data_IF_193587084549
#
_entry.id   IF_193587084549
#
_cell.length_a   1.000
_cell.length_b   1.000
_cell.length_c   1.000
_cell.angle_alpha   90.00
_cell.angle_beta   90.00
_cell.angle_gamma   90.00
#
_symmetry.space_group_name_H-M   'P 1'
#
loop_
_entity.id
_entity.type
_entity.pdbx_description
1 polymer ?
#
# COMPACT_ATOMS: atom_id res chain seq x y z
N UNK A 1 -51.12 50.10 -38.53
CA UNK A 1 -49.96 50.81 -37.54
C UNK A 1 -49.35 49.60 -36.31
N UNK A 2 -48.19 49.65 -36.56
CA UNK A 2 -47.71 48.04 -36.15
C UNK A 2 -47.25 48.30 -34.86
N UNK A 3 -47.64 47.62 -33.82
CA UNK A 3 -47.09 47.38 -32.31
C UNK A 3 -46.19 46.42 -32.41
N UNK A 4 -45.14 46.83 -31.32
CA UNK A 4 -43.46 46.31 -31.86
C UNK A 4 -43.55 44.99 -30.53
N UNK A 5 -42.78 43.97 -31.59
CA UNK A 5 -42.23 42.59 -30.83
C UNK A 5 -41.11 43.08 -29.78
N UNK A 6 -41.21 42.49 -28.88
CA UNK A 6 -39.90 42.32 -27.75
C UNK A 6 -40.14 40.78 -27.70
N UNK A 7 -39.01 40.65 -28.35
CA UNK A 7 -38.31 39.62 -27.52
C UNK A 7 -37.94 38.64 -25.97
N UNK A 8 -38.35 37.74 -25.38
CA UNK A 8 -38.29 37.54 -24.16
C UNK A 8 -37.03 36.65 -24.36
N UNK A 9 -36.01 36.57 -23.27
CA UNK A 9 -34.72 35.80 -23.46
C UNK A 9 -35.13 34.91 -22.46
N UNK A 10 -35.03 33.49 -22.51
CA UNK A 10 -35.33 32.35 -21.77
C UNK A 10 -33.97 32.43 -20.88
N UNK A 11 -33.63 32.31 -19.74
CA UNK A 11 -32.53 32.30 -18.78
C UNK A 11 -32.03 30.66 -18.60
N UNK A 12 -31.51 30.35 -18.44
CA UNK A 12 -31.51 28.52 -18.46
C UNK A 12 -30.96 28.19 -16.96
N UNK A 13 -31.72 28.12 -16.12
CA UNK A 13 -31.57 27.74 -14.88
C UNK A 13 -30.86 26.42 -15.10
N UNK A 14 -29.68 25.97 -14.94
CA UNK A 14 -29.08 24.28 -14.62
C UNK A 14 -29.42 24.01 -13.01
N UNK A 15 -29.60 23.02 -12.67
CA UNK A 15 -29.97 22.67 -11.38
C UNK A 15 -28.70 22.35 -10.52
N UNK A 16 -28.75 22.40 -9.33
CA UNK A 16 -27.62 22.30 -8.51
C UNK A 16 -27.26 20.61 -8.08
N UNK A 17 -25.47 20.68 -8.72
CA UNK A 17 -25.06 19.42 -8.53
C UNK A 17 -24.78 18.98 -6.75
N UNK A 18 -25.68 18.39 -6.97
CA UNK A 18 -26.09 17.31 -5.94
C UNK A 18 -24.85 16.51 -5.23
N UNK A 19 -23.90 17.12 -4.32
CA UNK A 19 -23.04 16.67 -3.46
C UNK A 19 -23.40 15.46 -3.59
N UNK A 20 -22.40 14.10 -4.17
CA UNK A 20 -22.27 13.14 -3.16
C UNK A 20 -22.06 13.26 -2.07
N UNK A 21 -22.27 13.36 -1.18
CA UNK A 21 -21.69 12.90 0.37
C UNK A 21 -21.30 11.60 0.71
N UNK A 22 -19.76 11.15 0.44
CA UNK A 22 -19.19 10.02 0.35
C UNK A 22 -19.43 9.93 2.25
N UNK A 23 -20.44 8.26 2.38
CA UNK A 23 -20.68 8.09 3.77
C UNK A 23 -19.26 7.76 3.82
N UNK A 24 -18.80 8.85 5.04
CA UNK A 24 -17.19 8.53 5.43
C UNK A 24 -17.71 7.94 7.34
N UNK A 25 -17.77 6.31 7.23
CA UNK A 25 -17.75 5.77 8.20
C UNK A 25 -16.57 5.13 8.48
N UNK A 26 -15.55 5.79 8.84
CA UNK A 26 -14.45 5.58 9.29
C UNK A 26 -14.15 4.49 10.32
N UNK A 27 -14.52 3.03 9.66
CA UNK A 27 -14.24 2.24 10.89
C UNK A 27 -12.59 2.22 11.70
N UNK A 28 -13.15 2.70 12.47
CA UNK A 28 -11.85 2.87 13.63
C UNK A 28 -11.29 1.39 14.06
N UNK A 29 -9.92 0.94 14.17
CA UNK A 29 -9.65 -0.23 14.10
C UNK A 29 -8.49 0.29 15.08
N UNK A 30 -7.66 -0.63 16.51
CA UNK A 30 -6.97 -0.09 17.09
C UNK A 30 -5.67 -0.75 16.24
N UNK A 31 -5.13 0.20 15.54
CA UNK A 31 -3.31 -0.03 15.52
C UNK A 31 -2.37 -0.11 16.25
N UNK A 32 -1.24 -1.33 16.35
CA UNK A 32 -0.14 -1.08 16.91
C UNK A 32 0.86 -0.43 16.28
N UNK A 33 2.18 -0.35 17.07
CA UNK A 33 3.68 0.08 16.21
C UNK A 33 4.07 -0.85 16.45
N UNK A 34 5.27 -0.84 15.10
CA UNK A 34 5.86 -2.44 14.65
C UNK A 34 6.94 -1.82 14.10
N UNK A 35 8.08 -2.03 15.26
CA UNK A 35 9.54 -1.92 14.38
C UNK A 35 10.09 -3.12 13.36
N UNK A 36 10.24 -2.54 12.54
CA UNK A 36 10.81 -3.61 11.50
C UNK A 36 12.18 -3.23 10.87
N UNK A 37 13.07 -4.28 10.48
CA UNK A 37 14.49 -4.09 9.95
C UNK A 37 15.54 -3.39 11.45
N UNK A 38 15.45 -4.30 13.01
CA UNK A 38 15.99 -3.62 13.88
C UNK A 38 15.18 -2.66 14.43
N UNK A 39 14.00 -1.64 13.87
CA UNK A 39 13.79 -0.89 14.38
C UNK A 39 14.06 0.65 13.47
N UNK A 40 14.95 0.18 12.37
CA UNK A 40 14.82 1.57 11.15
C UNK A 40 13.95 2.20 10.59
N UNK A 41 12.84 1.15 10.56
CA UNK A 41 11.54 1.45 9.96
C UNK A 41 10.29 0.94 11.28
N UNK A 42 9.44 2.15 11.30
CA UNK A 42 8.17 1.65 12.31
C UNK A 42 6.99 1.74 11.24
N UNK A 43 5.64 1.21 11.42
CA UNK A 43 4.98 0.51 11.01
C UNK A 43 3.48 1.06 11.57
N UNK A 44 2.46 1.08 11.39
CA UNK A 44 1.12 1.08 12.56
C UNK A 44 0.32 -0.71 11.64
N UNK A 45 0.60 -1.75 12.33
CA UNK A 45 -0.44 -2.51 12.07
C UNK A 45 -1.22 -3.42 12.65
N UNK A 46 -2.35 -4.05 12.25
CA UNK A 46 -3.05 -4.57 13.49
C UNK A 46 -2.91 -5.49 14.65
N UNK A 47 -3.43 -5.32 15.45
CA UNK A 47 -2.49 -6.36 16.98
C UNK A 47 -2.83 -6.97 16.68
N UNK A 48 -3.16 -8.21 16.56
CA UNK A 48 -3.49 -9.39 16.16
C UNK A 48 -2.61 -9.92 15.09
N UNK A 49 -1.04 -9.26 14.96
CA UNK A 49 -0.13 -9.89 13.93
C UNK A 49 0.53 -11.06 14.10
N UNK A 50 1.13 -12.11 13.64
CA UNK A 50 2.49 -12.99 14.10
C UNK A 50 3.36 -13.17 13.15
N UNK A 51 4.71 -11.97 13.57
CA UNK A 51 5.60 -12.57 13.21
C UNK A 51 6.24 -13.86 12.31
N UNK A 52 6.65 -14.08 11.14
CA UNK A 52 6.44 -15.56 10.38
C UNK A 52 8.39 -15.96 10.77
N UNK A 53 9.09 -14.98 11.15
CA UNK A 53 10.42 -15.09 11.64
C UNK A 53 10.58 -15.92 13.01
N UNK A 54 9.53 -15.18 13.47
CA UNK A 54 9.98 -16.12 15.13
C UNK A 54 9.65 -18.16 14.68
N UNK A 55 9.48 -18.32 13.35
CA UNK A 55 9.34 -19.72 13.16
C UNK A 55 9.00 -20.53 11.87
N UNK A 56 10.00 -19.60 11.01
CA UNK A 56 10.35 -19.53 10.06
C UNK A 56 11.98 -18.97 9.39
N UNK A 57 12.62 -19.05 8.61
CA UNK A 57 13.61 -18.30 8.01
C UNK A 57 12.89 -17.18 7.21
N UNK A 58 13.39 -15.73 7.10
CA UNK A 58 12.21 -14.91 6.18
C UNK A 58 13.80 -14.12 6.05
N UNK A 59 14.25 -14.09 4.27
CA UNK A 59 14.94 -12.89 3.70
C UNK A 59 15.75 -12.16 4.61
N UNK A 60 16.80 -11.20 5.26
CA UNK A 60 17.10 -10.55 5.74
C UNK A 60 16.63 -8.84 4.86
N UNK A 61 16.11 -8.44 3.46
CA UNK A 61 15.43 -7.94 2.94
C UNK A 61 13.63 -7.75 2.92
N UNK A 62 13.08 -8.56 3.71
CA UNK A 62 11.98 -8.90 3.55
C UNK A 62 11.41 -8.73 5.66
N UNK A 63 10.47 -8.50 5.99
CA UNK A 63 9.63 -8.42 7.12
C UNK A 63 7.92 -9.14 6.83
N UNK A 64 7.83 -10.21 7.43
CA UNK A 64 6.24 -11.09 7.21
C UNK A 64 5.82 -11.07 7.63
N UNK A 65 4.54 -11.17 8.11
CA UNK A 65 3.59 -11.04 8.95
C UNK A 65 2.16 -11.44 8.48
N UNK A 66 1.61 -12.69 9.37
CA UNK A 66 0.17 -13.00 8.92
C UNK A 66 -0.56 -12.65 10.27
N UNK A 67 -2.08 -12.59 9.86
CA UNK A 67 -2.96 -12.51 10.82
C UNK A 67 -3.83 -13.76 11.20
N UNK A 68 -4.02 -14.08 12.39
CA UNK A 68 -4.80 -15.32 12.40
C UNK A 68 -6.01 -14.82 13.35
N UNK A 69 -7.54 -15.57 13.08
CA UNK A 69 -8.21 -15.62 14.07
C UNK A 69 -7.85 -16.74 14.69
N UNK A 70 -7.87 -16.32 16.53
CA UNK A 70 -7.90 -17.16 17.20
C UNK A 70 -9.24 -18.26 17.13
N UNK A 71 -9.23 -19.60 16.75
CA UNK A 71 -9.74 -20.21 17.50
C UNK A 71 -10.66 -20.05 18.88
N UNK A 72 -11.74 -19.68 19.21
CA UNK A 72 -12.21 -19.50 20.50
C UNK A 72 -11.81 -20.73 21.52
N UNK A 73 -10.99 -20.01 22.42
CA UNK A 73 -11.27 -21.45 23.41
C UNK A 73 -12.28 -20.84 24.57
N UNK A 74 -13.70 -21.64 24.14
CA UNK A 74 -14.80 -20.96 24.89
C UNK A 74 -14.54 -21.50 26.43
N UNK A 75 -13.58 -20.94 27.28
CA UNK A 75 -13.22 -20.88 28.58
C UNK A 75 -13.41 -18.96 28.92
N UNK A 76 -15.13 -19.18 29.63
CA UNK A 76 -15.79 -17.99 29.61
C UNK A 76 -15.22 -16.98 30.53
N UNK A 77 -14.64 -16.21 30.47
CA UNK A 77 -14.82 -14.45 31.22
C UNK A 77 -15.04 -13.17 30.46
N UNK A 78 -15.91 -12.61 31.36
CA UNK A 78 -16.84 -11.66 31.06
C UNK A 78 -15.83 -10.06 30.19
N UNK A 79 -15.59 -10.14 29.07
CA UNK A 79 -14.13 -9.68 28.02
C UNK A 79 -14.63 -8.61 28.10
N UNK A 80 -13.42 -7.26 28.83
CA UNK A 80 -13.34 -5.86 28.22
C UNK A 80 -13.61 -5.28 26.87
N UNK A 81 -14.30 -4.17 26.81
CA UNK A 81 -14.79 -3.65 25.23
C UNK A 81 -13.73 -3.83 24.13
N UNK A 82 -12.54 -3.80 24.68
CA UNK A 82 -11.19 -4.08 23.69
C UNK A 82 -10.53 -5.02 23.46
N UNK A 83 -10.77 -6.28 23.95
CA UNK A 83 -10.44 -7.54 23.62
C UNK A 83 -11.61 -7.69 22.36
N UNK A 84 -13.04 -7.33 22.34
CA UNK A 84 -14.02 -7.67 21.23
C UNK A 84 -13.34 -6.75 20.11
N UNK A 85 -12.70 -5.93 20.41
CA UNK A 85 -12.75 -4.85 19.13
C UNK A 85 -11.15 -5.48 18.16
N UNK A 86 -10.11 -6.39 18.70
CA UNK A 86 -9.16 -7.16 18.42
C UNK A 86 -9.79 -8.43 17.81
N UNK A 87 -10.47 -9.09 18.35
CA UNK A 87 -11.29 -9.70 17.79
C UNK A 87 -12.23 -9.96 16.47
N UNK A 88 -12.92 -8.83 16.30
CA UNK A 88 -13.49 -8.44 14.86
C UNK A 88 -12.47 -8.14 14.03
N UNK A 89 -11.53 -7.40 14.38
CA UNK A 89 -10.28 -6.87 13.38
C UNK A 89 -9.83 -8.34 12.83
N UNK A 90 -9.40 -9.40 13.81
CA UNK A 90 -8.38 -10.43 13.62
C UNK A 90 -9.49 -11.23 12.53
N UNK A 91 -10.48 -11.40 12.96
CA UNK A 91 -12.25 -12.21 11.80
C UNK A 91 -11.90 -11.82 10.54
N UNK A 92 -12.01 -10.52 10.78
CA UNK A 92 -11.94 -9.58 9.49
C UNK A 92 -10.34 -9.71 8.32
N UNK A 93 -9.74 -9.79 8.81
CA UNK A 93 -8.01 -9.69 8.29
C UNK A 93 -7.89 -11.49 8.26
N UNK A 94 -8.23 -12.03 8.39
CA UNK A 94 -7.90 -13.93 8.70
C UNK A 94 -7.36 -14.05 7.05
N UNK A 95 -6.25 -14.77 7.35
CA UNK A 95 -5.75 -15.30 6.01
C UNK A 95 -4.95 -14.38 5.44
N UNK A 96 -4.93 -12.62 5.68
CA UNK A 96 -4.31 -11.77 4.91
C UNK A 96 -2.96 -12.16 5.62
N UNK A 97 -1.64 -11.99 5.09
CA UNK A 97 -0.43 -11.86 4.74
C UNK A 97 0.02 -10.42 4.04
N UNK A 98 0.80 -9.78 5.27
CA UNK A 98 1.67 -8.34 4.92
C UNK A 98 3.37 -9.04 4.86
N UNK A 99 3.93 -8.33 3.79
CA UNK A 99 4.95 -8.19 3.42
C UNK A 99 5.45 -7.16 3.01
N UNK A 100 6.73 -6.25 4.01
CA UNK A 100 7.80 -5.17 3.58
C UNK A 100 8.58 -5.77 3.27
N UNK A 101 9.26 -5.10 2.12
CA UNK A 101 10.41 -5.76 1.13
C UNK A 101 11.03 -4.52 1.16
N UNK A 102 12.76 -4.58 1.29
CA UNK A 102 13.81 -3.87 0.05
C UNK A 102 13.88 -4.13 -1.15
N UNK A 103 14.05 -3.29 -1.95
CA UNK A 103 14.31 -3.72 -3.12
C UNK A 103 15.85 -3.06 -3.88
N UNK A 104 16.47 -3.20 -4.83
CA UNK A 104 17.01 -2.10 -5.67
C UNK A 104 16.20 -1.53 -6.17
N UNK A 105 16.30 -0.10 -6.85
CA UNK A 105 15.27 1.13 -6.98
C UNK A 105 15.72 0.05 -8.85
N UNK A 106 13.99 0.03 -9.44
CA UNK A 106 13.70 -0.57 -10.53
C UNK A 106 13.22 0.50 -11.53
N UNK A 107 13.82 0.45 -12.67
CA UNK A 107 13.83 1.45 -13.87
C UNK A 107 13.01 0.42 -14.63
N UNK A 108 11.58 0.56 -15.33
CA UNK A 108 11.26 -0.36 -16.02
C UNK A 108 11.49 -0.33 -17.71
N UNK A 109 12.22 0.76 -18.17
CA UNK A 109 12.91 0.68 -19.41
C UNK A 109 14.25 0.12 -19.37
N UNK A 110 15.03 -0.84 -18.26
CA UNK A 110 15.47 -1.57 -17.80
C UNK A 110 15.43 -3.11 -18.63
N UNK A 111 14.12 -3.54 -18.45
CA UNK A 111 13.35 -4.25 -18.65
C UNK A 111 12.66 -4.61 -20.07
N UNK A 112 13.52 -4.69 -21.44
CA UNK A 112 12.77 -5.04 -22.44
C UNK A 112 11.46 -5.89 -22.62
N UNK A 113 11.68 -7.44 -21.99
CA UNK A 113 11.01 -8.14 -22.29
C UNK A 113 9.15 -7.94 -21.72
N UNK A 114 9.53 -6.56 -20.30
CA UNK A 114 7.89 -6.08 -20.06
C UNK A 114 7.34 -5.22 -20.69
N UNK A 115 8.40 -4.41 -21.65
CA UNK A 115 8.49 -3.53 -22.38
C UNK A 115 7.35 -3.89 -23.58
N UNK A 116 8.02 -5.15 -24.13
CA UNK A 116 7.35 -6.09 -25.20
C UNK A 116 6.13 -6.43 -25.02
N UNK A 117 5.54 -7.48 -23.83
CA UNK A 117 4.50 -7.87 -23.44
C UNK A 117 3.71 -6.74 -23.32
N UNK A 118 3.97 -5.36 -22.34
CA UNK A 118 3.22 -4.67 -22.28
C UNK A 118 3.31 -3.34 -22.91
N UNK A 119 2.36 -3.26 -24.49
CA UNK A 119 2.38 -2.50 -25.29
C UNK A 119 2.09 -1.08 -24.78
N UNK A 120 2.97 -0.29 -24.39
CA UNK A 120 2.89 0.36 -23.73
C UNK A 120 3.28 1.69 -24.96
N UNK A 121 1.75 1.90 -25.82
CA UNK A 121 1.27 3.38 -25.90
C UNK A 121 1.43 4.11 -24.82
N UNK A 122 2.70 5.47 -25.05
CA UNK A 122 3.01 6.00 -23.66
C UNK A 122 1.33 7.04 -23.44
N UNK A 123 1.04 6.43 -22.70
CA UNK A 123 0.06 6.84 -21.69
C UNK A 123 0.46 8.49 -21.32
N UNK A 124 -0.44 9.21 -21.63
CA UNK A 124 0.48 10.81 -21.00
C UNK A 124 1.47 10.82 -20.23
N UNK A 125 1.14 9.76 -19.36
CA UNK A 125 1.77 10.14 -18.13
C UNK A 125 3.33 10.09 -18.07
N UNK A 126 4.04 8.70 -18.99
CA UNK A 126 5.54 8.25 -19.74
C UNK A 126 6.03 7.34 -18.68
N UNK A 127 6.71 6.71 -19.04
CA UNK A 127 7.39 5.31 -18.86
C UNK A 127 8.25 5.55 -17.49
N UNK A 128 8.62 6.62 -16.63
CA UNK A 128 9.29 6.46 -15.32
C UNK A 128 8.08 7.08 -14.52
N UNK A 129 6.60 7.30 -14.75
CA UNK A 129 5.60 8.26 -14.13
C UNK A 129 5.57 6.92 -12.72
N UNK A 130 4.88 7.35 -11.86
CA UNK A 130 4.59 6.49 -10.45
C UNK A 130 3.35 5.92 -10.62
N UNK A 131 2.66 6.02 -11.56
CA UNK A 131 1.72 4.60 -11.81
C UNK A 131 2.49 3.58 -13.13
N UNK A 132 3.09 3.90 -13.88
CA UNK A 132 4.41 3.06 -14.86
C UNK A 132 4.92 2.01 -13.92
N UNK A 133 5.79 2.39 -12.57
CA UNK A 133 6.24 2.30 -11.60
C UNK A 133 5.69 0.99 -10.74
N UNK A 134 4.88 1.25 -10.25
CA UNK A 134 4.04 0.25 -9.45
C UNK A 134 3.32 -0.29 -10.32
N UNK A 135 2.73 -0.38 -11.50
CA UNK A 135 2.17 -1.62 -12.24
C UNK A 135 3.54 -2.43 -12.65
N UNK A 136 4.83 -1.73 -13.20
CA UNK A 136 5.91 -3.02 -13.07
C UNK A 136 5.95 -3.51 -11.65
N UNK A 137 6.17 -3.19 -10.75
CA UNK A 137 6.01 -4.32 -9.38
C UNK A 137 4.96 -5.23 -8.99
N UNK A 138 3.61 -4.52 -9.30
CA UNK A 138 2.42 -5.10 -9.03
C UNK A 138 2.27 -6.68 -10.87
N UNK A 139 2.66 -6.37 -11.55
CA UNK A 139 3.47 -7.38 -12.95
C UNK A 139 4.45 -8.22 -12.40
N UNK A 140 5.34 -7.77 -11.85
CA UNK A 140 6.58 -8.44 -11.34
C UNK A 140 6.21 -9.92 -10.61
N UNK A 141 5.61 -9.20 -9.44
CA UNK A 141 4.51 -10.29 -8.59
C UNK A 141 3.71 -11.15 -9.11
N UNK A 142 2.44 -10.69 -10.11
CA UNK A 142 2.03 -11.96 -10.32
C UNK A 142 2.70 -12.65 -11.51
N UNK A 143 3.85 -12.13 -12.18
CA UNK A 143 5.13 -13.38 -12.75
C UNK A 143 5.42 -14.12 -12.05
N UNK A 144 6.37 -13.96 -10.75
CA UNK A 144 6.41 -14.83 -10.01
C UNK A 144 5.27 -15.90 -9.17
N UNK A 145 4.46 -15.27 -8.75
CA UNK A 145 3.09 -15.99 -8.25
C UNK A 145 3.09 -17.09 -9.80
N UNK A 146 3.32 -16.69 -10.97
CA UNK A 146 2.64 -17.28 -12.17
C UNK A 146 1.08 -17.33 -12.76
N UNK A 147 0.61 -15.77 -11.88
CA UNK A 147 -0.67 -15.61 -12.64
C UNK A 147 -1.19 -15.42 -13.34
N UNK A 148 -2.70 -16.16 -13.82
CA UNK A 148 -3.13 -16.16 -15.04
C UNK A 148 -3.47 -15.12 -15.59
N UNK A 149 -3.80 -14.20 -14.37
CA UNK A 149 -4.82 -13.07 -14.50
C UNK A 149 -3.76 -12.23 -13.57
N UNK A 150 -4.01 -10.84 -14.10
CA UNK A 150 -3.65 -9.84 -13.06
C UNK A 150 -4.72 -8.34 -13.54
N UNK A 151 -4.33 -7.80 -12.62
CA UNK A 151 -5.89 -6.91 -12.66
C UNK A 151 -5.68 -5.79 -11.80
N UNK A 152 -5.03 -4.02 -12.16
CA UNK A 152 -5.00 -3.25 -11.23
C UNK A 152 -6.72 -2.35 -11.43
N UNK A 153 -6.88 -2.63 -10.01
CA UNK A 153 -8.33 -1.85 -10.04
C UNK A 153 -8.09 -0.46 -9.60
N UNK A 154 -7.24 -0.09 -8.80
CA UNK A 154 -6.86 1.55 -8.73
C UNK A 154 -5.81 1.94 -8.33
N UNK A 155 -4.93 2.72 -8.76
CA UNK A 155 -3.94 3.30 -8.33
C UNK A 155 -3.83 4.98 -7.48
N UNK A 156 -3.15 4.90 -6.22
CA UNK A 156 -3.51 6.68 -5.90
C UNK A 156 -2.14 6.69 -5.74
N UNK A 157 -1.80 8.22 -6.67
CA UNK A 157 -0.44 8.65 -6.26
C UNK A 157 -0.65 9.82 -5.72
N UNK A 158 0.97 9.95 -4.68
CA UNK A 158 0.91 11.40 -4.05
C UNK A 158 0.82 12.47 -4.97
N UNK A 159 0.25 13.40 -4.15
CA UNK A 159 -0.22 15.08 -4.10
C UNK A 159 0.92 15.57 -5.02
N UNK A 160 2.31 15.84 -4.41
CA UNK A 160 3.67 15.65 -5.00
C UNK A 160 4.41 14.67 -5.42
N UNK A 161 4.42 14.19 -6.80
CA UNK A 161 5.00 13.20 -7.41
C UNK A 161 6.59 13.61 -7.60
N UNK A 162 6.89 14.61 -7.59
CA UNK A 162 8.59 14.92 -7.31
C UNK A 162 9.26 14.41 -5.96
N UNK A 163 8.36 13.38 -5.21
CA UNK A 163 9.13 12.98 -4.40
C UNK A 163 9.23 11.76 -4.97
N UNK A 164 8.98 11.07 -5.85
CA UNK A 164 9.06 9.75 -6.37
C UNK A 164 10.36 9.75 -7.01
N UNK A 165 10.49 11.04 -8.04
CA UNK A 165 11.98 11.17 -9.04
C UNK A 165 12.93 11.67 -8.41
N UNK A 166 12.92 12.54 -7.15
CA UNK A 166 14.38 13.18 -6.13
C UNK A 166 14.38 12.75 -5.38
N UNK A 167 15.60 12.66 -4.76
CA UNK A 167 15.92 12.15 -3.15
C UNK A 167 15.27 12.66 -2.40
N UNK A 168 14.25 11.79 -1.03
CA UNK A 168 14.23 12.26 -0.16
C UNK A 168 14.25 13.30 0.56
N UNK A 169 13.58 14.57 0.77
CA UNK A 169 14.30 15.80 0.98
C UNK A 169 14.65 15.55 2.34
N UNK A 170 15.50 17.18 2.55
CA UNK A 170 15.61 16.81 3.88
C UNK A 170 15.35 18.26 4.60
N UNK A 171 14.84 17.71 6.00
CA UNK A 171 13.99 18.45 7.36
C UNK A 171 15.00 19.04 7.69
N UNK A 172 15.29 20.53 7.80
CA UNK A 172 15.43 21.39 8.78
C UNK A 172 14.63 20.81 10.03
N UNK A 173 16.08 20.29 11.19
CA UNK A 173 15.76 19.92 12.73
C UNK A 173 15.14 20.84 13.42
N UNK A 174 14.39 20.56 14.16
CA UNK A 174 14.17 21.98 15.66
C UNK A 174 15.37 21.95 15.95
N UNK A 175 15.64 23.33 15.90
CA UNK A 175 17.21 24.01 16.89
C UNK A 175 16.98 24.26 17.79
N UNK A 176 17.20 22.73 18.50
CA UNK A 176 17.80 22.58 20.18
C UNK A 176 18.93 22.55 20.52
N UNK A 177 19.34 23.79 20.85
CA UNK A 177 20.66 23.61 21.31
C UNK A 177 21.11 22.80 23.04
N UNK A 178 22.17 22.02 22.81
CA UNK A 178 23.48 22.40 23.87
C UNK A 178 24.23 21.51 23.32
N UNK A 179 25.54 20.91 23.31
CA UNK A 179 26.48 20.51 23.60
C UNK A 179 26.66 19.10 23.57
N UNK A 180 27.30 18.42 22.49
CA UNK A 180 29.25 17.78 22.92
C UNK A 180 29.97 17.66 21.32
N UNK A 181 31.00 18.24 21.16
CA UNK A 181 32.38 18.12 20.05
C UNK A 181 32.27 16.79 19.37
N UNK A 182 32.66 17.35 18.27
CA UNK A 182 33.32 16.48 17.41
C UNK A 182 32.61 15.82 16.24
N UNK A 183 32.14 16.45 15.03
CA UNK A 183 31.72 15.58 13.83
C UNK A 183 30.76 16.82 12.63
N UNK A 184 31.51 16.99 11.58
CA UNK A 184 30.74 17.67 10.82
C UNK A 184 29.70 16.79 10.21
N UNK A 185 28.46 17.86 9.99
CA UNK A 185 27.22 17.31 9.60
C UNK A 185 26.24 17.88 9.95
N UNK A 186 25.58 18.97 9.45
CA UNK A 186 24.61 19.04 9.97
C UNK A 186 23.25 18.50 10.07
N UNK A 187 22.63 17.68 10.80
CA UNK A 187 21.93 16.40 11.21
C UNK A 187 20.59 17.17 10.17
N UNK A 188 20.31 17.63 9.21
CA UNK A 188 19.05 17.62 8.84
C UNK A 188 18.22 16.24 8.53
N UNK A 189 17.34 15.88 9.14
CA UNK A 189 16.45 14.04 9.23
C UNK A 189 15.99 14.57 8.12
N UNK A 190 16.07 13.63 7.85
CA UNK A 190 15.13 13.10 6.23
C UNK A 190 13.94 12.45 6.47
N UNK A 191 12.94 13.31 5.10
CA UNK A 191 11.48 12.76 5.26
C UNK A 191 11.35 11.18 4.55
N UNK A 192 10.20 10.73 5.24
CA UNK A 192 9.95 9.31 4.18
C UNK A 192 8.95 9.87 3.79
N UNK A 193 9.23 9.84 2.22
CA UNK A 193 8.28 10.13 1.06
C UNK A 193 6.40 9.78 0.97
N UNK A 194 5.54 9.89 0.32
CA UNK A 194 4.30 9.52 0.88
C UNK A 194 4.48 8.39 -0.46
N UNK A 195 3.55 6.93 -0.14
CA UNK A 195 4.33 6.01 -0.86
C UNK A 195 2.63 5.98 -2.30
N UNK A 196 3.74 5.90 -3.57
CA UNK A 196 2.00 5.58 -4.70
C UNK A 196 1.55 3.82 -4.35
N UNK A 197 0.30 3.73 -4.32
CA UNK A 197 -0.08 2.76 -3.67
C UNK A 197 -1.15 2.40 -4.73
N UNK A 198 -1.46 1.00 -4.87
CA UNK A 198 -2.57 0.37 -5.67
C UNK A 198 -3.21 -0.93 -5.15
N UNK A 199 -4.62 -1.08 -5.91
CA UNK A 199 -4.83 -2.32 -5.42
C UNK A 199 -5.43 -2.94 -7.11
N UNK A 200 -5.04 -4.28 -6.31
CA UNK A 200 -5.26 -5.15 -7.79
C UNK A 200 -6.33 -6.81 -7.12
N UNK A 201 -6.26 -7.42 -8.50
CA UNK A 201 -6.44 -8.78 -8.22
C UNK A 201 -5.01 -9.35 -8.96
N UNK A 202 -4.96 -10.64 -8.48
CA UNK A 202 -4.09 -11.68 -9.30
C UNK A 202 -4.86 -12.93 -9.34
N UNK A 203 -5.35 -13.90 -10.25
CA UNK A 203 -6.13 -15.53 -10.22
C UNK A 203 -4.94 -16.49 -10.29
N UNK A 204 -4.45 -16.87 -8.96
CA UNK A 204 -3.30 -18.02 -9.12
C UNK A 204 -3.81 -19.46 -9.09
N UNK A 205 -3.83 -20.49 -10.16
CA UNK A 205 -3.67 -21.86 -9.88
C UNK A 205 -2.55 -22.59 -9.39
N UNK A 206 -2.82 -23.29 -8.69
CA UNK A 206 -1.54 -24.58 -8.58
C UNK A 206 -0.82 -24.97 -9.29
N UNK A 207 0.50 -25.52 -9.65
CA UNK A 207 1.08 -25.58 -10.16
C UNK A 207 0.55 -27.07 -11.22
N UNK A 208 -0.68 -27.74 -11.17
CA UNK A 208 -1.17 -28.68 -11.88
C UNK A 208 -2.36 -28.21 -11.78
N UNK A 209 -3.20 -27.21 -11.67
CA UNK A 209 -3.93 -27.06 -11.33
C UNK A 209 -5.21 -26.48 -12.60
N UNK A 210 -6.69 -26.54 -13.07
CA UNK A 210 -6.98 -26.01 -14.31
C UNK A 210 -7.32 -24.72 -13.77
N UNK A 211 -7.71 -23.84 -15.01
CA UNK A 211 -7.84 -22.29 -14.73
C UNK A 211 -8.92 -22.34 -13.80
N UNK A 212 -9.91 -23.29 -14.09
CA UNK A 212 -11.52 -23.52 -12.94
C UNK A 212 -10.99 -23.70 -11.63
N UNK A 213 -10.00 -24.42 -11.01
CA UNK A 213 -9.23 -24.20 -10.22
C UNK A 213 -8.48 -22.81 -9.64
N UNK A 214 -8.39 -22.40 -10.31
CA UNK A 214 -7.47 -20.43 -9.75
C UNK A 214 -8.07 -19.91 -8.54
N UNK A 215 -7.51 -19.05 -7.74
CA UNK A 215 -7.86 -18.87 -6.62
C UNK A 215 -7.88 -17.54 -6.83
N UNK A 216 -8.81 -16.34 -6.75
CA UNK A 216 -8.35 -15.21 -7.09
C UNK A 216 -7.72 -14.45 -5.31
N UNK A 217 -6.67 -13.70 -5.35
CA UNK A 217 -5.86 -12.79 -4.34
C UNK A 217 -6.14 -10.93 -4.72
N UNK A 218 -6.48 -11.08 -3.92
CA UNK A 218 -6.72 -9.36 -4.03
C UNK A 218 -5.06 -9.31 -2.86
N UNK A 219 -4.62 -8.20 -3.50
CA UNK A 219 -3.37 -7.19 -3.58
C UNK A 219 -3.11 -5.87 -3.46
N UNK A 220 -3.03 -5.30 -2.34
CA UNK A 220 -2.43 -3.93 -2.39
C UNK A 220 -0.97 -4.11 -1.91
N UNK A 221 -0.66 -3.22 -2.68
CA UNK A 221 1.28 -2.40 -3.03
C UNK A 221 1.02 -0.86 -2.73
N UNK A 222 1.99 -0.61 -1.34
CA UNK A 222 2.60 0.46 -1.01
C UNK A 222 3.62 0.26 -2.04
N UNK A 223 4.31 1.58 -2.07
CA UNK A 223 5.63 1.96 -3.18
C UNK A 223 6.65 2.63 -2.69
N UNK A 224 7.43 3.26 -2.06
CA UNK A 224 7.94 4.46 -1.88
C UNK A 224 9.73 4.18 -2.81
N UNK A 225 10.11 5.54 -3.64
CA UNK A 225 11.13 5.30 -4.00
C UNK A 225 11.85 6.40 -3.32
N UNK A 226 12.94 5.47 -2.75
CA UNK A 226 14.47 6.10 -2.41
C UNK A 226 15.52 6.79 -3.11
N UNK A 227 15.20 7.40 -4.34
CA UNK A 227 16.23 7.79 -5.29
C UNK A 227 17.85 8.36 -4.09
N UNK A 228 18.71 7.94 -4.72
CA UNK A 228 19.92 7.80 -4.47
C UNK A 228 20.14 7.35 -2.76
N UNK A 229 19.43 6.88 -2.54
CA UNK A 229 19.21 6.52 -1.23
C UNK A 229 19.59 4.76 -0.85
N UNK A 230 20.41 4.44 -0.77
CA UNK A 230 21.34 3.01 -1.02
C UNK A 230 21.65 2.32 -2.49
N UNK A 231 22.45 1.37 -2.40
CA UNK A 231 22.43 0.53 -4.01
C UNK A 231 23.92 1.36 -4.32
N UNK A 232 25.16 1.89 -3.41
CA UNK A 232 25.82 3.12 -3.75
C UNK A 232 25.51 4.11 -4.67
N UNK A 233 24.09 4.68 -4.29
CA UNK A 233 23.59 5.82 -4.45
C UNK A 233 22.53 5.43 -6.07
N UNK A 234 22.58 4.28 -6.41
CA UNK A 234 21.60 4.14 -7.73
C UNK A 234 19.85 4.34 -6.84
N UNK A 235 20.02 3.80 -5.52
CA UNK A 235 17.90 3.89 -5.20
C UNK A 235 17.57 2.90 -4.43
N UNK A 236 16.67 2.73 -3.65
CA UNK A 236 15.97 1.68 -3.16
C UNK A 236 14.44 1.97 -3.51
N UNK A 237 14.19 0.68 -4.08
CA UNK A 237 12.38 0.85 -3.80
C UNK A 237 12.01 0.09 -2.41
N UNK A 238 11.14 0.86 -1.53
CA UNK A 238 11.04 -0.04 -0.31
C UNK A 238 8.90 -0.62 -1.11
N UNK A 239 9.11 -1.46 -0.61
CA UNK A 239 7.49 -2.10 -1.14
C UNK A 239 6.66 -2.75 0.65
N UNK A 240 5.88 -2.35 0.26
CA UNK A 240 4.70 -3.12 1.15
C UNK A 240 3.79 -3.91 0.59
N UNK A 241 3.45 -4.89 0.47
CA UNK A 241 2.09 -6.27 0.04
C UNK A 241 1.35 -6.11 1.02
N UNK A 242 -0.10 -6.27 0.87
CA UNK A 242 -0.82 -6.79 1.44
C UNK A 242 -2.13 -7.86 0.64
N UNK A 243 -1.56 -9.00 1.29
CA UNK A 243 -2.24 -10.05 -0.04
C UNK A 243 -3.60 -11.17 1.14
N UNK A 244 -4.54 -10.74 0.24
CA UNK A 244 -5.78 -11.40 0.88
C UNK A 244 -6.55 -12.53 -0.25
N UNK A 245 -6.77 -13.35 0.21
CA UNK A 245 -6.71 -14.78 -0.79
C UNK A 245 -8.08 -14.90 -0.34
N UNK A 246 -9.00 -14.94 -1.76
CA UNK A 246 -10.70 -15.57 -2.10
C UNK A 246 -10.85 -17.19 -2.06
N UNK A 247 -10.68 -17.36 -0.95
CA UNK A 247 -10.35 -18.90 -0.61
C UNK A 247 -11.28 -19.54 -0.56
N UNK A 248 -12.67 -18.86 -0.39
CA UNK A 248 -14.04 -19.35 -0.34
C UNK A 248 -15.01 -19.22 -1.52
N UNK A 249 -15.72 -19.89 -2.20
CA UNK A 249 -16.58 -19.88 -3.48
C UNK A 249 -18.12 -19.66 -3.71
N UNK A 250 -18.25 -19.63 -1.74
CA UNK A 250 -19.52 -19.51 -1.36
C UNK A 250 -19.47 -17.50 -1.19
N UNK A 251 -20.03 -16.71 -2.01
CA UNK A 251 -19.92 -15.17 -2.04
C UNK A 251 -20.59 -14.94 -0.65
N UNK A 252 -20.01 -14.98 0.49
CA UNK A 252 -20.32 -14.96 1.69
C UNK A 252 -20.33 -12.83 2.03
N UNK A 253 -21.61 -12.28 2.51
CA UNK A 253 -21.20 -10.99 3.13
C UNK A 253 -20.60 -10.42 3.70
N UNK A 254 -19.44 -11.67 5.00
CA UNK A 254 -18.31 -11.48 5.23
C UNK A 254 -17.00 -11.38 4.25
N UNK A 255 -16.78 -11.49 3.43
CA UNK A 255 -15.57 -11.12 2.51
C UNK A 255 -15.14 -10.20 2.07
N UNK A 256 -16.21 -9.62 1.26
CA UNK A 256 -16.36 -7.95 0.96
C UNK A 256 -16.32 -7.01 1.70
N UNK A 257 -16.25 -7.16 3.14
CA UNK A 257 -16.45 -6.83 4.47
C UNK A 257 -14.68 -6.93 4.73
N UNK A 258 -14.12 -7.87 4.98
CA UNK A 258 -12.87 -8.40 4.96
C UNK A 258 -12.12 -7.17 4.08
N UNK A 259 -12.41 -7.08 2.31
CA UNK A 259 -11.86 -6.72 1.18
C UNK A 259 -12.01 -4.98 1.93
N UNK A 260 -12.70 -4.60 2.33
CA UNK A 260 -13.24 -3.09 2.74
C UNK A 260 -12.13 -2.77 4.30
N UNK A 261 -12.50 -3.45 4.82
CA UNK A 261 -11.34 -3.17 6.07
C UNK A 261 -9.84 -3.51 5.64
N UNK A 262 -9.60 -4.63 4.83
CA UNK A 262 -7.73 -4.74 4.46
C UNK A 262 -7.86 -3.54 3.90
N UNK A 263 -8.39 -3.11 3.14
CA UNK A 263 -8.22 -1.46 2.31
C UNK A 263 -8.06 -0.38 3.35
N UNK A 264 -9.12 -0.50 4.53
CA UNK A 264 -8.70 0.42 5.63
C UNK A 264 -7.35 0.17 6.13
N UNK A 265 -6.97 -0.81 6.35
CA UNK A 265 -5.89 -1.04 7.14
C UNK A 265 -4.41 -0.67 6.24
N UNK A 266 -4.95 -1.39 5.21
CA UNK A 266 -3.75 -0.89 3.92
C UNK A 266 -3.18 0.39 3.98
N UNK A 267 -4.42 0.98 3.74
CA UNK A 267 -4.29 2.68 3.33
C UNK A 267 -3.59 3.51 5.08
N UNK A 268 -4.30 3.07 6.39
CA UNK A 268 -3.21 3.30 7.89
C UNK A 268 -1.99 2.96 7.85
N UNK A 269 -1.58 1.45 7.31
CA UNK A 269 -0.29 1.69 7.22
C UNK A 269 0.74 1.92 6.60
N UNK A 270 0.13 2.08 5.02
CA UNK A 270 0.91 2.64 4.38
C UNK A 270 1.16 4.18 4.35
N UNK A 271 0.38 4.91 5.15
CA UNK A 271 0.67 6.38 5.49
C UNK A 271 1.45 6.03 6.91
N UNK A 272 1.08 5.26 8.13
CA UNK A 272 2.18 5.53 9.27
C UNK A 272 3.62 5.21 8.67
N UNK A 273 4.10 4.33 7.79
CA UNK A 273 5.70 4.17 7.45
C UNK A 273 5.89 4.91 7.84
N UNK A 274 7.31 5.00 8.71
CA UNK A 274 8.17 5.98 8.82
C UNK A 274 9.27 5.25 9.19
N UNK A 275 10.81 6.07 7.91
CA UNK A 275 12.07 5.60 7.98
C UNK A 275 12.60 6.44 9.32
N UNK A 276 13.36 5.94 10.63
CA UNK A 276 14.15 6.30 11.43
C UNK A 276 14.90 6.01 11.33
N UNK A 277 15.67 5.43 10.68
CA UNK A 277 17.17 5.14 10.81
C UNK A 277 17.60 4.66 9.05
N UNK A 278 17.98 5.77 8.38
CA UNK A 278 17.87 5.75 7.14
C UNK A 278 19.55 5.06 7.28
N UNK A 279 20.67 4.17 7.70
CA UNK A 279 22.00 3.85 7.27
C UNK A 279 21.51 2.63 7.52
N UNK A 280 20.56 2.15 7.49
CA UNK A 280 19.68 0.65 6.77
C UNK A 280 20.07 0.03 5.17
N UNK A 281 19.85 1.77 4.36
CA UNK A 281 20.25 1.87 3.03
C UNK A 281 21.47 2.11 2.79
N UNK A 282 22.42 1.96 3.79
CA UNK A 282 23.87 2.47 3.69
C UNK A 282 24.90 1.39 2.53
#
# INVERSE_FOLDING_TARGET
MQCRSRAARRESTRPPRRRMQQPTTTTSYKAKEVPLFGGAITIELPPKIIDVSTFRQVPDTQEVFITTSSSRDESGNQQHQEERSADQTALLTKDLSMIVEVLELVNPNDDPEYLQQNDTTPGEDGKNHPKSVIKYHFDSLAHDNCSKLATIKSITVPEDVRQFTEPPALVAGPSTSLSSKGGDGSGKARRTPEPVRCYGLQSVAKFNGSEAEAHDVHIWLGLWRLKGIGNQGRGTDLVLSFNLPNLNSDNHPPFLRSVEFTDLVFQHAARSLKIVDWSLFA
#
